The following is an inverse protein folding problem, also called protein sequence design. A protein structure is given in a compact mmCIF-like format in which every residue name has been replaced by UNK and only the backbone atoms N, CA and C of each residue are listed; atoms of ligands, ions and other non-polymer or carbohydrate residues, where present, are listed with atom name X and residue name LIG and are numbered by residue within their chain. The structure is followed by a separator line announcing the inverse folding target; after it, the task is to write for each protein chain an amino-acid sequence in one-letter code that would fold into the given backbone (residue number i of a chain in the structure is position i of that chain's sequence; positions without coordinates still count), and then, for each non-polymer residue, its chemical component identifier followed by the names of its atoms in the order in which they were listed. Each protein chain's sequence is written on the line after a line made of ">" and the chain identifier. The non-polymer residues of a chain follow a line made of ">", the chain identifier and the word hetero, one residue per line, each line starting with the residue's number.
data_IF_643686217941
#
_entry.id   IF_643686217941
#
_cell.length_a   1.000
_cell.length_b   1.000
_cell.length_c   1.000
_cell.angle_alpha   90.00
_cell.angle_beta   90.00
_cell.angle_gamma   90.00
#
_symmetry.space_group_name_H-M   'P 1'
#
loop_
_entity.id
_entity.type
_entity.pdbx_description
1 polymer ?
#
# COMPACT_ATOMS: atom_id res chain seq x y z
N UNK A 1 -5.26 -37.87 -0.47
CA UNK A 1 -6.34 -36.64 -0.15
C UNK A 1 -5.80 -35.69 0.86
N UNK A 2 -6.00 -34.13 -0.37
CA UNK A 2 -5.47 -32.93 1.06
C UNK A 2 -6.03 -32.70 1.65
N UNK A 3 -5.85 -32.81 2.80
CA UNK A 3 -7.01 -31.86 4.12
C UNK A 3 -6.25 -30.86 4.80
N UNK A 4 -7.45 -30.19 5.08
CA UNK A 4 -7.12 -28.54 5.80
C UNK A 4 -7.14 -28.69 7.18
N UNK A 5 -6.12 -28.67 8.07
CA UNK A 5 -6.29 -28.50 9.58
C UNK A 5 -6.87 -27.28 10.22
N UNK A 6 -8.16 -27.09 10.57
CA UNK A 6 -9.22 -25.45 10.87
C UNK A 6 -9.21 -25.79 12.30
N UNK A 7 -8.79 -24.44 12.75
CA UNK A 7 -9.27 -24.38 13.94
C UNK A 7 -10.84 -24.26 14.65
N UNK A 8 -11.70 -24.72 14.92
CA UNK A 8 -13.20 -24.65 15.11
C UNK A 8 -13.52 -23.46 15.20
N UNK A 9 -12.48 -23.09 16.80
CA UNK A 9 -13.01 -21.28 17.12
C UNK A 9 -13.31 -20.19 15.98
N UNK A 10 -12.84 -20.25 15.08
CA UNK A 10 -12.25 -19.22 14.23
C UNK A 10 -12.16 -19.74 12.44
N UNK A 11 -12.19 -20.98 11.98
CA UNK A 11 -12.39 -21.17 11.05
C UNK A 11 -10.57 -21.27 10.60
N UNK A 12 -9.83 -20.63 11.56
CA UNK A 12 -8.07 -20.29 11.24
C UNK A 12 -6.91 -21.66 10.62
N UNK A 13 -7.07 -21.51 8.78
CA UNK A 13 -5.92 -22.60 8.65
C UNK A 13 -5.02 -23.02 9.29
N UNK A 14 -4.97 -23.65 10.19
CA UNK A 14 -3.36 -24.16 10.61
C UNK A 14 -2.06 -24.61 9.71
N UNK A 15 -2.66 -25.26 9.10
CA UNK A 15 -1.58 -26.38 8.28
C UNK A 15 -2.86 -27.19 7.21
N UNK A 16 -2.26 -27.60 5.87
CA UNK A 16 -2.61 -28.44 5.16
C UNK A 16 -1.53 -30.32 4.75
N UNK A 17 -2.44 -30.72 5.06
CA UNK A 17 -1.49 -32.07 4.89
C UNK A 17 -2.08 -32.98 3.88
N UNK A 18 -1.34 -33.89 3.48
CA UNK A 18 -1.54 -34.98 2.74
C UNK A 18 -2.55 -36.35 3.41
N UNK A 19 -3.36 -36.98 3.52
CA UNK A 19 -3.50 -38.24 4.21
C UNK A 19 -3.83 -39.28 3.52
N UNK A 20 -3.21 -40.33 3.73
CA UNK A 20 -3.64 -41.44 2.93
C UNK A 20 -5.22 -42.12 2.72
N UNK A 21 -5.64 -42.69 1.94
CA UNK A 21 -7.14 -43.11 2.10
C UNK A 21 -7.22 -44.01 3.23
N UNK A 22 -8.11 -43.52 4.57
CA UNK A 22 -8.04 -44.57 5.14
C UNK A 22 -7.25 -44.94 6.15
N UNK A 23 -6.42 -43.55 6.16
CA UNK A 23 -5.65 -43.22 7.70
C UNK A 23 -6.25 -42.76 8.68
N UNK A 24 -5.74 -42.98 9.85
CA UNK A 24 -6.90 -42.99 11.11
C UNK A 24 -5.92 -41.83 11.82
N UNK A 25 -5.41 -41.07 10.98
CA UNK A 25 -5.28 -39.55 11.84
C UNK A 25 -6.25 -38.57 12.64
N UNK A 26 -5.73 -38.20 13.67
CA UNK A 26 -7.07 -37.00 14.14
C UNK A 26 -6.58 -36.04 14.29
N UNK A 27 -6.78 -35.00 13.86
CA UNK A 27 -6.36 -33.57 14.10
C UNK A 27 -6.39 -33.17 15.73
N UNK A 28 -5.20 -31.78 15.94
CA UNK A 28 -5.27 -31.53 17.31
C UNK A 28 -6.36 -31.10 17.95
N UNK A 29 -6.58 -31.15 19.20
CA UNK A 29 -7.62 -30.28 20.45
C UNK A 29 -8.49 -29.07 19.45
N UNK A 30 -9.64 -29.14 19.47
CA UNK A 30 -9.97 -27.91 18.71
C UNK A 30 -9.67 -27.53 17.36
N UNK A 31 -9.10 -28.33 16.79
CA UNK A 31 -9.09 -28.54 15.33
C UNK A 31 -10.39 -29.60 14.76
N UNK A 32 -10.16 -29.41 13.60
CA UNK A 32 -11.55 -29.67 12.18
C UNK A 32 -10.44 -29.80 11.11
N UNK A 33 -10.86 -31.64 10.00
CA UNK A 33 -10.69 -31.78 9.36
C UNK A 33 -11.41 -31.13 8.22
N UNK A 34 -11.14 -30.53 7.22
CA UNK A 34 -12.05 -29.91 5.90
C UNK A 34 -11.19 -30.34 4.75
N UNK A 35 -11.94 -30.75 3.72
CA UNK A 35 -11.28 -30.94 2.37
C UNK A 35 -10.87 -29.74 1.68
N UNK A 36 -9.50 -29.79 1.36
CA UNK A 36 -8.41 -29.03 0.82
C UNK A 36 -8.32 -29.25 -0.88
N UNK A 37 -9.18 -29.92 -1.23
CA UNK A 37 -9.19 -29.87 -2.98
C UNK A 37 -9.49 -28.64 -3.77
N UNK A 38 -10.29 -28.13 -2.93
CA UNK A 38 -11.00 -26.71 -3.59
C UNK A 38 -10.02 -25.57 -3.47
N UNK A 39 -9.24 -25.89 -3.04
CA UNK A 39 -7.79 -24.94 -2.59
C UNK A 39 -7.46 -25.24 -0.46
N UNK A 40 -7.26 -23.78 -0.23
CA UNK A 40 -6.95 -23.57 1.21
C UNK A 40 -5.32 -23.43 0.98
N UNK A 41 -4.65 -22.71 1.68
CA UNK A 41 -3.47 -22.57 2.51
C UNK A 41 -3.48 -22.46 3.73
N UNK A 42 -2.40 -22.30 4.87
CA UNK A 42 -2.04 -22.00 5.87
C UNK A 42 -1.87 -20.74 5.89
N UNK A 43 -3.17 -19.77 6.66
CA UNK A 43 -3.05 -18.21 7.20
C UNK A 43 -4.67 -17.93 6.60
N UNK A 44 -4.82 -19.06 5.47
CA UNK A 44 -6.37 -18.69 5.04
C UNK A 44 -7.47 -18.99 6.46
N UNK A 45 -8.48 -18.29 5.94
CA UNK A 45 -9.81 -18.62 6.88
C UNK A 45 -10.98 -19.43 6.17
N UNK A 46 -11.50 -20.22 7.17
CA UNK A 46 -12.57 -21.62 6.29
C UNK A 46 -13.78 -20.71 6.71
N UNK A 47 -14.75 -20.66 6.16
CA UNK A 47 -16.42 -19.70 6.41
C UNK A 47 -17.06 -20.90 6.68
N UNK A 48 -16.89 -21.71 6.64
CA UNK A 48 -17.74 -23.11 6.59
C UNK A 48 -18.40 -23.58 4.76
N UNK A 49 -18.22 -23.00 3.92
CA UNK A 49 -18.08 -22.82 2.71
C UNK A 49 -17.13 -23.39 1.82
N UNK A 50 -15.94 -22.03 2.46
CA UNK A 50 -14.87 -22.10 0.85
C UNK A 50 -14.11 -21.37 1.90
N UNK A 51 -12.72 -21.72 1.26
CA UNK A 51 -11.39 -20.86 2.06
C UNK A 51 -11.16 -19.45 1.51
N UNK A 52 -10.78 -18.50 2.23
CA UNK A 52 -10.81 -16.67 2.35
C UNK A 52 -9.30 -16.61 2.64
N UNK A 53 -8.83 -16.12 1.17
CA UNK A 53 -7.52 -15.83 1.80
C UNK A 53 -7.70 -14.38 2.64
N UNK A 54 -6.64 -14.56 3.49
CA UNK A 54 -6.37 -13.27 4.35
C UNK A 54 -6.08 -11.73 3.17
N UNK A 55 -6.31 -10.76 3.29
CA UNK A 55 -6.21 -9.37 2.39
C UNK A 55 -4.34 -9.28 2.20
N UNK A 56 -3.85 -9.12 0.94
CA UNK A 56 -2.68 -8.64 1.07
C UNK A 56 -2.44 -7.81 1.98
N UNK A 57 -1.25 -7.55 2.35
CA UNK A 57 -0.93 -6.43 3.59
C UNK A 57 -1.11 -5.08 2.23
N UNK A 58 -0.98 -4.13 2.89
CA UNK A 58 -0.99 -3.27 1.87
C UNK A 58 0.73 -2.53 1.41
N UNK A 59 0.63 -1.84 0.35
CA UNK A 59 1.96 -1.52 0.11
C UNK A 59 2.37 -0.74 1.13
N UNK A 60 4.02 -0.93 1.25
CA UNK A 60 4.72 0.25 2.24
C UNK A 60 4.02 1.57 1.41
N UNK A 61 3.84 2.45 2.52
CA UNK A 61 3.94 3.88 1.92
C UNK A 61 5.53 4.43 1.63
N UNK A 62 5.41 5.43 0.78
CA UNK A 62 6.94 6.16 1.19
C UNK A 62 7.37 7.27 2.25
N UNK A 63 8.81 6.98 2.81
CA UNK A 63 9.41 7.32 3.93
C UNK A 63 8.84 8.77 3.82
N UNK A 64 8.76 9.53 5.29
CA UNK A 64 8.34 10.91 5.47
C UNK A 64 9.93 11.75 5.52
N UNK A 65 9.97 12.24 4.19
CA UNK A 65 11.23 12.57 3.85
C UNK A 65 11.79 13.57 3.18
N UNK A 66 12.72 14.89 3.05
CA UNK A 66 12.58 15.54 2.13
C UNK A 66 12.96 15.18 0.55
N UNK A 67 12.38 15.18 -0.52
CA UNK A 67 12.57 14.72 -2.10
C UNK A 67 12.03 15.17 -3.01
N UNK A 68 12.42 14.87 -4.17
CA UNK A 68 12.10 15.49 -5.39
C UNK A 68 10.91 14.63 -6.12
N UNK A 69 9.84 15.67 -6.01
CA UNK A 69 8.53 15.23 -6.83
C UNK A 69 8.21 15.76 -8.30
N UNK A 70 7.82 15.61 -8.98
CA UNK A 70 7.44 16.05 -10.70
C UNK A 70 6.11 16.85 -10.26
N UNK A 71 5.83 18.24 -10.62
CA UNK A 71 4.47 18.88 -10.53
C UNK A 71 3.36 18.51 -11.40
N UNK A 72 2.49 17.77 -10.94
CA UNK A 72 1.94 17.15 -11.95
C UNK A 72 0.52 18.14 -12.31
N UNK A 73 0.13 18.59 -11.30
CA UNK A 73 -0.94 20.30 -11.39
C UNK A 73 -1.01 21.13 -10.41
N UNK A 74 -1.18 22.38 -10.44
CA UNK A 74 -1.32 23.67 -9.78
C UNK A 74 -3.21 24.07 -10.21
N UNK A 75 -3.61 24.51 -8.76
CA UNK A 75 -4.71 25.24 -8.58
C UNK A 75 -4.49 26.16 -7.40
N UNK A 76 -4.38 27.33 -7.40
CA UNK A 76 -4.54 28.02 -6.74
C UNK A 76 -5.52 28.49 -5.52
N UNK A 77 -6.62 28.10 -6.17
CA UNK A 77 -8.30 27.98 -5.39
C UNK A 77 -7.94 26.92 -4.15
N UNK A 78 -7.27 26.23 -4.18
CA UNK A 78 -7.19 25.14 -3.17
C UNK A 78 -5.86 24.95 -2.14
N UNK A 79 -6.76 24.85 -0.77
CA UNK A 79 -5.68 24.86 0.55
C UNK A 79 -4.73 24.08 -0.01
N UNK A 80 -4.49 23.61 -1.15
CA UNK A 80 -3.07 22.36 -1.38
C UNK A 80 -3.36 22.35 -2.54
N UNK A 81 -2.60 24.08 -2.83
CA UNK A 81 -2.61 24.00 -4.18
C UNK A 81 -1.78 23.43 -5.15
N UNK A 82 -0.54 22.64 -5.10
CA UNK A 82 0.07 21.60 -6.22
C UNK A 82 -0.12 20.55 -6.05
N UNK A 83 -0.49 19.68 -6.57
CA UNK A 83 -0.60 18.33 -6.60
C UNK A 83 1.32 18.03 -7.58
N UNK A 84 2.05 17.02 -6.78
CA UNK A 84 3.13 16.13 -7.24
C UNK A 84 3.21 15.09 -7.47
N UNK A 85 3.81 14.11 -8.11
CA UNK A 85 3.81 13.02 -8.32
C UNK A 85 5.02 12.59 -7.59
N UNK A 86 5.44 11.81 -6.73
CA UNK A 86 6.67 11.28 -6.42
C UNK A 86 6.72 9.81 -6.83
N UNK A 87 8.04 9.39 -7.27
CA UNK A 87 7.89 7.71 -7.83
C UNK A 87 9.19 7.12 -6.63
N UNK A 88 8.55 6.34 -6.17
CA UNK A 88 9.25 5.42 -4.76
C UNK A 88 8.82 3.68 -5.02
N UNK A 89 10.42 3.19 -5.01
CA UNK A 89 10.10 1.85 -5.44
C UNK A 89 9.64 1.34 -6.75
N UNK A 90 9.55 2.36 -7.89
CA UNK A 90 9.11 2.07 -8.94
C UNK A 90 7.41 1.74 -9.19
N UNK A 91 6.67 2.89 -7.88
CA UNK A 91 5.24 3.19 -8.15
C UNK A 91 5.31 4.53 -8.15
N UNK A 92 3.89 5.10 -8.71
CA UNK A 92 3.51 6.98 -8.82
C UNK A 92 2.78 6.62 -7.73
N UNK A 93 3.11 7.84 -6.95
CA UNK A 93 2.14 8.77 -5.75
C UNK A 93 2.01 9.36 -5.67
N UNK A 94 0.89 10.09 -5.77
CA UNK A 94 0.18 11.55 -6.17
C UNK A 94 0.08 12.12 -4.43
N UNK A 95 0.58 13.27 -4.45
CA UNK A 95 -0.18 14.01 -3.23
C UNK A 95 -0.51 15.11 -3.58
N UNK A 96 -1.16 15.64 -2.91
CA UNK A 96 -2.06 17.66 -2.93
C UNK A 96 -0.68 17.80 -1.82
N UNK A 97 -0.48 18.77 -1.94
CA UNK A 97 0.76 19.53 -0.70
C UNK A 97 0.24 20.97 -0.75
N UNK A 98 0.60 21.38 0.30
CA UNK A 98 0.60 22.64 0.14
C UNK A 98 2.26 23.45 -0.30
N UNK A 99 1.66 25.09 -0.46
CA UNK A 99 3.31 25.46 -1.54
C UNK A 99 3.51 26.77 -1.07
N UNK A 100 4.67 27.07 -0.51
CA UNK A 100 5.03 28.41 -0.24
C UNK A 100 4.96 29.50 -1.18
N UNK A 101 5.02 30.64 -0.50
CA UNK A 101 4.33 31.91 -1.73
C UNK A 101 5.13 31.87 -2.66
N UNK A 102 6.68 31.99 -2.34
CA UNK A 102 7.70 31.21 -4.01
C UNK A 102 7.25 31.03 -4.38
N UNK A 103 6.82 29.83 -4.83
CA UNK A 103 6.17 28.65 -5.29
C UNK A 103 5.49 28.93 -6.48
N UNK A 104 4.15 29.82 -5.51
CA UNK A 104 2.92 30.48 -6.43
C UNK A 104 3.04 31.48 -7.06
N UNK A 105 3.82 32.48 -6.45
CA UNK A 105 4.44 33.56 -7.33
C UNK A 105 5.33 33.16 -8.69
N UNK A 106 6.89 32.19 -8.52
CA UNK A 106 6.54 31.61 -9.59
C UNK A 106 6.39 30.55 -10.81
N UNK A 107 5.25 30.33 -9.88
CA UNK A 107 4.52 29.82 -10.97
C UNK A 107 3.17 30.74 -11.65
N UNK A 108 2.57 31.89 -11.26
CA UNK A 108 1.94 32.68 -11.66
C UNK A 108 2.85 33.84 -12.74
N UNK A 109 3.95 33.44 -12.53
CA UNK A 109 5.44 34.34 -13.68
C UNK A 109 5.70 33.20 -14.65
N UNK A 110 5.43 31.82 -14.64
CA UNK A 110 5.31 31.06 -15.79
C UNK A 110 6.77 30.35 -15.32
N UNK A 111 7.53 30.52 -14.44
CA UNK A 111 8.90 30.37 -14.18
C UNK A 111 8.48 28.83 -13.74
N UNK A 112 7.37 28.49 -12.83
CA UNK A 112 7.34 26.88 -12.73
C UNK A 112 6.08 26.59 -13.36
N UNK A 113 6.36 25.15 -14.01
CA UNK A 113 4.99 24.73 -14.94
C UNK A 113 5.04 23.37 -14.79
N UNK A 114 3.92 22.55 -14.92
CA UNK A 114 3.52 20.93 -15.23
C UNK A 114 4.59 20.34 -15.54
N UNK A 115 5.28 19.65 -14.90
CA UNK A 115 6.28 18.75 -15.62
C UNK A 115 7.45 18.97 -14.92
N UNK A 116 7.68 19.98 -13.95
CA UNK A 116 8.87 20.80 -13.43
C UNK A 116 9.19 19.61 -12.18
N UNK A 117 10.22 19.49 -11.78
CA UNK A 117 10.86 19.17 -10.86
C UNK A 117 11.21 20.28 -9.46
N UNK A 118 10.16 19.79 -8.26
CA UNK A 118 10.01 20.34 -7.02
C UNK A 118 10.44 19.84 -6.02
N UNK A 119 11.68 20.20 -5.42
CA UNK A 119 11.37 19.67 -3.95
C UNK A 119 10.77 20.21 -3.29
N UNK A 120 10.07 18.84 -2.36
CA UNK A 120 9.21 18.71 -1.44
C UNK A 120 9.85 18.41 0.17
N UNK A 121 8.92 19.09 1.05
CA UNK A 121 9.28 18.83 2.33
C UNK A 121 8.20 18.32 3.38
N UNK A 122 8.67 17.66 4.21
CA UNK A 122 7.56 17.50 5.46
C UNK A 122 7.89 18.26 6.97
N UNK A 123 6.27 19.28 7.25
CA UNK A 123 7.12 19.79 8.37
C UNK A 123 6.65 19.14 9.60
N UNK A 124 7.20 19.56 10.79
CA UNK A 124 7.25 19.12 11.92
C UNK A 124 5.60 17.83 12.08
N UNK A 125 4.53 18.73 12.07
CA UNK A 125 2.96 18.13 11.51
C UNK A 125 2.61 17.07 10.68
N UNK A 126 4.09 16.57 9.86
CA UNK A 126 3.53 15.96 8.74
C UNK A 126 3.15 16.38 7.10
N UNK A 127 2.90 17.56 7.32
CA UNK A 127 2.30 18.41 6.21
C UNK A 127 3.37 18.32 4.89
N UNK A 128 3.14 17.65 3.33
CA UNK A 128 3.75 18.19 2.64
C UNK A 128 3.90 19.17 2.04
N UNK A 129 4.78 20.31 1.90
CA UNK A 129 4.79 21.76 1.47
C UNK A 129 6.03 21.62 0.17
N UNK A 130 5.62 21.95 -0.70
CA UNK A 130 6.50 22.49 -2.09
C UNK A 130 7.30 23.55 -1.87
N UNK A 131 8.49 23.76 -1.80
CA UNK A 131 9.27 24.83 -1.31
C UNK A 131 10.22 25.51 -2.28
N UNK A 132 10.51 24.81 -3.62
CA UNK A 132 11.31 24.97 -4.52
C UNK A 132 11.19 24.40 -5.93
N UNK A 133 11.77 25.00 -6.78
CA UNK A 133 12.06 24.37 -8.45
C UNK A 133 13.36 24.03 -8.08
N UNK A 134 13.48 22.80 -8.70
CA UNK A 134 14.90 21.91 -8.55
C UNK A 134 15.35 21.97 -10.42
N UNK A 135 16.51 22.01 -10.91
CA UNK A 135 16.70 21.79 -12.25
C UNK A 135 17.53 20.67 -12.45
N UNK A 136 17.25 20.36 -13.05
CA UNK A 136 17.92 19.00 -13.59
C UNK A 136 19.24 19.69 -14.35
N UNK A 137 20.55 19.28 -13.65
CA UNK A 137 21.80 19.97 -14.16
C UNK A 137 22.83 18.88 -15.02
N UNK A 138 22.10 17.13 -14.82
CA UNK A 138 23.01 16.39 -15.63
C UNK A 138 22.00 16.00 -16.70
#
# INVERSE_FOLDING_TARGET
>A
MRKAVVRDSDGFVQNVIEIEEGAKWEPPEGCILVDAEGGGSPGDTWDGEKFIRPPEPPPPEPPRSTHISILTAIDTAKARPATVKRVWRGRDYFYDCFATQTVKDEYQEGSIMVGDYLLVHFDDMGEQIVTAKVFKSW
#
